data_IF_429805002942
#
_entry.id   IF_429805002942
#
_cell.length_a   1.000
_cell.length_b   1.000
_cell.length_c   1.000
_cell.angle_alpha   90.00
_cell.angle_beta   90.00
_cell.angle_gamma   90.00
#
_symmetry.space_group_name_H-M   'P 1'
#
loop_
_entity.id
_entity.type
_entity.pdbx_description
1 polymer ?
#
# COMPACT_ATOMS: atom_id res chain seq x y z
N UNK A 1 51.56 28.52 35.47
CA UNK A 1 52.23 28.05 35.21
C UNK A 1 52.25 26.46 34.39
N UNK A 2 53.11 26.74 33.36
CA UNK A 2 53.66 27.09 32.45
C UNK A 2 53.56 27.37 30.95
N UNK A 3 53.63 28.60 30.36
CA UNK A 3 53.50 28.72 28.83
C UNK A 3 54.49 28.36 28.18
N UNK A 4 54.65 28.02 26.86
CA UNK A 4 55.34 28.00 25.98
C UNK A 4 54.50 28.56 24.50
N UNK A 5 54.75 29.38 24.34
CA UNK A 5 55.02 29.92 22.72
C UNK A 5 56.23 29.54 21.70
N UNK A 6 55.87 29.10 20.77
CA UNK A 6 56.95 29.27 19.73
C UNK A 6 55.93 29.21 18.69
N UNK A 7 56.28 30.97 18.52
CA UNK A 7 56.97 32.01 17.27
C UNK A 7 56.85 31.86 15.44
N UNK A 8 56.62 32.46 14.83
CA UNK A 8 56.57 33.11 13.84
C UNK A 8 58.11 33.77 13.11
N UNK A 9 57.94 33.28 12.13
CA UNK A 9 59.16 33.68 11.06
C UNK A 9 59.38 32.68 10.10
N UNK A 10 59.19 32.81 8.96
CA UNK A 10 59.25 33.93 7.70
C UNK A 10 60.03 33.32 6.71
N UNK A 11 58.98 33.05 5.42
CA UNK A 11 60.09 33.61 4.12
C UNK A 11 59.03 34.04 3.01
N UNK A 12 58.96 35.00 2.21
CA UNK A 12 58.94 35.27 1.14
C UNK A 12 60.19 34.92 0.52
N UNK A 13 59.66 34.47 -0.91
CA UNK A 13 60.40 35.02 -2.37
C UNK A 13 60.09 33.60 -3.38
N UNK A 14 59.32 33.33 -4.47
CA UNK A 14 58.83 34.35 -5.41
C UNK A 14 58.18 33.67 -6.46
N UNK A 15 57.60 34.17 -7.76
CA UNK A 15 57.42 34.68 -8.78
C UNK A 15 56.64 33.45 -9.47
N UNK A 16 55.46 34.05 -10.32
CA UNK A 16 54.94 33.95 -11.60
C UNK A 16 54.55 33.08 -11.87
N UNK A 17 53.85 32.64 -12.99
CA UNK A 17 53.26 32.03 -13.90
C UNK A 17 52.41 31.16 -13.89
N UNK A 18 50.71 31.09 -14.06
CA UNK A 18 50.21 29.58 -14.43
C UNK A 18 48.62 30.30 -14.00
N UNK A 19 47.92 30.97 -14.33
CA UNK A 19 46.53 31.16 -14.82
C UNK A 19 46.36 30.54 -16.03
N UNK A 20 46.04 28.70 -16.11
CA UNK A 20 45.12 28.42 -16.69
C UNK A 20 45.35 26.95 -15.90
N UNK A 21 44.37 26.51 -14.82
CA UNK A 21 43.90 25.32 -14.95
C UNK A 21 42.12 25.37 -13.87
N UNK A 22 41.27 26.73 -14.11
CA UNK A 22 40.20 26.18 -13.02
C UNK A 22 39.16 26.28 -13.83
N UNK A 23 39.29 25.59 -14.74
CA UNK A 23 37.65 25.27 -16.33
C UNK A 23 37.70 23.95 -15.98
N UNK A 24 38.11 22.64 -15.81
CA UNK A 24 38.05 21.31 -15.87
C UNK A 24 37.98 20.42 -15.09
N UNK A 25 37.57 20.85 -13.83
CA UNK A 25 37.60 20.38 -12.41
C UNK A 25 35.19 20.20 -12.25
N UNK A 26 34.97 21.48 -12.96
CA UNK A 26 33.20 21.13 -12.67
C UNK A 26 32.64 20.81 -13.56
N UNK A 27 33.00 19.98 -14.64
CA UNK A 27 32.42 19.28 -15.68
C UNK A 27 32.82 17.69 -15.44
N UNK A 28 33.93 17.31 -14.64
CA UNK A 28 33.64 15.98 -13.68
C UNK A 28 32.62 15.28 -12.79
N UNK A 29 32.04 16.18 -11.87
CA UNK A 29 31.32 16.04 -11.09
C UNK A 29 30.20 15.43 -11.20
N UNK A 30 29.57 16.12 -12.54
CA UNK A 30 28.21 15.81 -12.70
C UNK A 30 27.74 13.90 -13.22
N UNK A 31 28.68 14.10 -13.67
CA UNK A 31 28.85 12.69 -14.38
C UNK A 31 29.14 11.07 -13.36
N UNK A 32 29.29 11.15 -12.20
CA UNK A 32 29.77 10.39 -11.15
C UNK A 32 28.82 10.11 -10.52
N UNK A 33 27.38 11.04 -10.66
CA UNK A 33 26.67 10.10 -9.58
C UNK A 33 25.41 9.32 -10.27
N UNK A 34 25.64 9.58 -11.62
CA UNK A 34 24.65 8.67 -12.62
C UNK A 34 24.68 7.41 -12.81
N UNK A 35 25.73 6.81 -12.25
CA UNK A 35 26.42 5.12 -12.45
C UNK A 35 26.22 4.31 -11.00
N UNK A 36 25.24 3.80 -10.19
CA UNK A 36 25.18 3.09 -9.45
C UNK A 36 23.82 2.15 -9.57
N UNK A 37 22.81 1.98 -10.52
CA UNK A 37 21.91 1.08 -11.05
C UNK A 37 22.51 0.58 -11.96
N UNK A 38 22.26 -1.14 -12.39
CA UNK A 38 22.57 -1.25 -13.47
C UNK A 38 21.63 -1.33 -14.55
N UNK A 39 22.86 -0.62 -15.77
CA UNK A 39 22.40 0.10 -16.78
C UNK A 39 20.84 -0.52 -17.62
N UNK A 40 20.65 -2.17 -17.06
CA UNK A 40 19.71 -2.61 -17.80
C UNK A 40 18.63 -3.01 -16.41
N UNK A 41 18.70 -2.35 -15.34
CA UNK A 41 17.48 -1.99 -14.29
C UNK A 41 16.06 -1.08 -15.27
N UNK A 42 15.09 -1.59 -15.05
CA UNK A 42 13.52 -1.50 -15.10
C UNK A 42 13.84 0.02 -14.42
N UNK A 43 14.73 0.50 -13.45
CA UNK A 43 14.33 1.91 -12.71
C UNK A 43 15.00 2.75 -13.87
N UNK A 44 16.14 2.48 -14.57
CA UNK A 44 16.56 3.43 -15.59
C UNK A 44 15.67 3.60 -16.55
N UNK A 45 15.02 2.62 -17.51
CA UNK A 45 14.38 2.19 -18.11
C UNK A 45 12.56 3.11 -18.38
N UNK A 46 12.39 3.00 -16.64
CA UNK A 46 11.02 4.28 -16.54
C UNK A 46 11.68 5.39 -16.44
N UNK A 47 12.69 5.97 -15.73
CA UNK A 47 12.98 7.33 -15.82
C UNK A 47 13.09 7.70 -16.69
N UNK A 48 14.31 7.18 -17.70
CA UNK A 48 14.79 7.81 -19.03
C UNK A 48 13.21 7.56 -20.52
N UNK A 49 11.69 6.86 -19.89
CA UNK A 49 10.53 7.12 -20.09
C UNK A 49 9.58 8.49 -19.88
N UNK A 50 10.06 8.48 -18.55
CA UNK A 50 9.31 9.63 -17.57
C UNK A 50 8.23 9.63 -17.09
N UNK A 51 7.62 7.88 -16.96
CA UNK A 51 6.39 7.83 -16.87
C UNK A 51 6.50 6.32 -16.08
N UNK A 52 5.93 6.07 -15.07
CA UNK A 52 5.78 4.15 -14.47
C UNK A 52 4.42 3.97 -14.93
N UNK A 53 4.10 2.83 -15.66
CA UNK A 53 3.08 1.79 -15.87
C UNK A 53 2.69 0.91 -14.75
N UNK A 54 1.63 1.42 -14.29
CA UNK A 54 1.09 0.68 -13.06
C UNK A 54 -0.07 -0.06 -13.56
N UNK A 55 -0.59 -1.50 -13.08
CA UNK A 55 -1.40 -2.21 -13.51
C UNK A 55 -2.08 -2.07 -11.92
N UNK A 56 -3.33 -1.93 -12.57
CA UNK A 56 -4.49 -2.37 -11.63
C UNK A 56 -6.01 -2.19 -11.85
N UNK A 57 -6.82 -2.43 -11.14
CA UNK A 57 -8.37 -2.28 -11.76
C UNK A 57 -9.02 -0.73 -11.68
N UNK A 58 -10.27 -0.81 -11.91
CA UNK A 58 -11.25 0.23 -11.82
C UNK A 58 -12.48 0.12 -11.27
N UNK A 59 -13.07 -0.98 -10.31
CA UNK A 59 -13.85 -1.25 -10.08
C UNK A 59 -13.73 -2.21 -8.50
N UNK A 60 -12.95 -1.27 -7.00
CA UNK A 60 -12.98 -2.03 -6.26
C UNK A 60 -12.69 -1.10 -4.90
N UNK A 61 -13.73 -0.39 -4.78
CA UNK A 61 -13.59 0.48 -3.31
C UNK A 61 -13.45 -0.40 -1.95
N UNK A 62 -12.50 0.25 -1.21
CA UNK A 62 -11.88 1.24 -1.68
C UNK A 62 -10.09 1.21 -2.17
N UNK A 63 -10.05 0.52 -2.67
CA UNK A 63 -8.65 0.13 -3.61
C UNK A 63 -8.21 0.98 -4.73
N UNK A 64 -9.54 0.24 -5.93
CA UNK A 64 -8.94 1.10 -6.85
C UNK A 64 -10.69 1.38 -7.90
N UNK A 65 -11.40 2.25 -7.55
CA UNK A 65 -12.44 2.62 -8.11
C UNK A 65 -12.38 3.88 -8.96
N UNK A 66 -13.79 4.02 -9.89
CA UNK A 66 -14.51 5.18 -10.50
C UNK A 66 -14.78 5.55 -9.39
N UNK A 67 -14.92 7.51 -9.05
CA UNK A 67 -15.62 7.74 -8.49
C UNK A 67 -16.67 8.59 -9.37
N UNK A 68 -17.63 9.04 -8.01
CA UNK A 68 -19.02 9.77 -9.18
C UNK A 68 -18.53 10.45 -10.76
N UNK A 69 -17.63 11.17 -10.67
CA UNK A 69 -16.68 12.20 -11.87
C UNK A 69 -16.38 11.14 -12.86
N UNK A 70 -16.16 9.63 -12.67
CA UNK A 70 -15.26 8.69 -13.77
C UNK A 70 -13.75 8.98 -13.04
N UNK A 71 -13.80 9.59 -12.18
CA UNK A 71 -12.02 9.62 -11.75
C UNK A 71 -11.31 8.35 -11.25
N UNK A 72 -10.66 7.60 -11.62
CA UNK A 72 -9.94 6.76 -11.11
C UNK A 72 -9.39 6.90 -9.80
N UNK A 73 -9.80 6.54 -8.74
CA UNK A 73 -9.34 6.55 -7.60
C UNK A 73 -9.06 5.21 -6.18
N UNK A 74 -8.47 5.81 -4.78
CA UNK A 74 -8.65 4.62 -3.98
C UNK A 74 -7.44 4.73 -3.42
N UNK A 75 -6.83 3.42 -2.67
CA UNK A 75 -5.67 3.41 -1.98
C UNK A 75 -4.44 2.96 -2.58
N UNK A 76 -4.96 2.13 -3.99
CA UNK A 76 -3.65 1.87 -4.67
C UNK A 76 -3.25 2.68 -5.30
N UNK A 77 -4.63 3.41 -5.94
CA UNK A 77 -4.09 4.74 -6.95
C UNK A 77 -3.22 5.67 -6.00
N UNK A 78 -3.37 5.92 -4.58
CA UNK A 78 -3.02 6.88 -4.04
C UNK A 78 -1.28 6.22 -3.75
N UNK A 79 -0.96 4.46 -3.97
CA UNK A 79 0.34 4.10 -3.87
C UNK A 79 0.99 4.59 -5.38
N UNK A 80 0.00 4.61 -6.07
CA UNK A 80 0.75 5.21 -7.47
C UNK A 80 1.45 5.97 -7.87
N UNK A 81 0.42 7.30 -7.48
CA UNK A 81 0.85 8.64 -7.08
C UNK A 81 2.41 8.62 -6.13
N UNK A 82 2.47 8.34 -5.28
CA UNK A 82 3.56 8.40 -4.03
C UNK A 82 4.66 7.59 -5.47
N UNK A 83 4.63 6.55 -5.83
CA UNK A 83 5.73 5.56 -6.74
C UNK A 83 6.21 7.15 -7.68
N UNK A 84 4.91 7.58 -8.47
CA UNK A 84 5.70 8.90 -9.30
C UNK A 84 5.70 9.81 -8.84
N UNK A 85 5.90 10.40 -7.64
CA UNK A 85 6.30 11.42 -6.67
C UNK A 85 7.83 11.19 -6.71
N UNK A 86 7.87 10.02 -6.14
CA UNK A 86 9.29 9.56 -6.07
C UNK A 86 10.04 9.01 -6.64
N UNK A 87 9.82 8.88 -8.68
CA UNK A 87 10.52 8.61 -9.32
C UNK A 87 10.70 10.41 -9.78
N UNK A 88 10.29 11.10 -10.05
CA UNK A 88 9.75 11.94 -11.17
C UNK A 88 9.27 13.83 -10.47
N UNK A 89 9.40 13.45 -9.29
CA UNK A 89 8.85 14.80 -8.53
C UNK A 89 7.25 15.11 -9.27
N UNK A 90 6.37 14.44 -9.67
CA UNK A 90 5.28 14.60 -10.02
C UNK A 90 4.30 13.11 -9.97
N UNK A 91 3.35 13.50 -8.73
CA UNK A 91 2.36 12.21 -8.53
C UNK A 91 1.53 11.94 -9.90
N UNK A 92 0.86 12.81 -10.76
CA UNK A 92 0.82 12.21 -12.34
C UNK A 92 1.61 12.11 -13.27
N UNK A 93 2.91 11.49 -13.16
CA UNK A 93 3.90 11.03 -14.19
C UNK A 93 3.60 9.51 -14.30
N UNK A 94 2.47 8.64 -14.28
CA UNK A 94 2.35 7.42 -14.25
C UNK A 94 1.37 6.91 -14.97
N UNK A 95 1.03 5.98 -15.94
CA UNK A 95 0.45 5.80 -17.00
C UNK A 95 -0.21 4.38 -16.35
N UNK A 96 -1.86 4.64 -16.45
CA UNK A 96 -2.51 3.20 -15.55
C UNK A 96 -3.04 1.83 -16.96
N UNK A 97 -2.39 0.68 -16.65
CA UNK A 97 -2.78 0.06 -17.00
C UNK A 97 -3.77 -1.04 -16.33
N UNK A 98 -5.16 -0.85 -17.02
CA UNK A 98 -6.13 -1.81 -16.36
C UNK A 98 -6.47 -3.01 -16.76
N UNK A 99 -6.32 -4.25 -15.71
CA UNK A 99 -6.76 -5.41 -15.87
C UNK A 99 -7.15 -6.22 -14.60
N UNK A 100 -7.71 -6.97 -14.86
CA UNK A 100 -8.40 -7.71 -14.09
C UNK A 100 -7.43 -8.73 -13.05
N UNK A 101 -7.52 -9.11 -11.93
CA UNK A 101 -6.74 -9.84 -10.65
C UNK A 101 -5.90 -10.89 -11.27
N UNK A 102 -6.24 -11.98 -12.83
CA UNK A 102 -5.98 -12.88 -13.06
C UNK A 102 -4.99 -12.67 -13.99
N UNK A 103 -4.73 -11.23 -14.28
CA UNK A 103 -3.69 -10.91 -15.38
C UNK A 103 -2.38 -10.36 -14.82
N UNK A 104 -2.77 -10.28 -13.21
CA UNK A 104 -1.26 -9.37 -12.71
C UNK A 104 -0.37 -10.06 -12.92
N UNK A 105 0.51 -11.06 -12.55
CA UNK A 105 1.49 -11.62 -12.74
C UNK A 105 2.09 -12.20 -14.30
N UNK A 106 0.90 -12.55 -15.24
CA UNK A 106 1.41 -12.12 -16.64
C UNK A 106 2.05 -11.06 -17.17
N UNK A 107 0.93 -9.88 -16.79
CA UNK A 107 1.22 -8.68 -16.84
C UNK A 107 2.67 -7.91 -16.56
N UNK A 108 3.38 -8.76 -15.75
CA UNK A 108 4.31 -7.68 -14.74
C UNK A 108 5.81 -8.72 -15.44
N UNK A 109 5.21 -10.07 -15.85
CA UNK A 109 6.49 -10.83 -16.54
C UNK A 109 6.39 -10.94 -17.99
N UNK A 110 5.71 -10.46 -18.58
CA UNK A 110 5.40 -9.82 -20.13
C UNK A 110 5.71 -8.36 -20.36
N UNK A 111 6.37 -8.00 -19.02
CA UNK A 111 7.07 -6.51 -19.24
C UNK A 111 5.38 -5.26 -19.61
N UNK A 112 4.26 -5.75 -19.72
CA UNK A 112 3.18 -4.66 -19.98
C UNK A 112 3.13 -3.54 -18.87
N UNK A 113 3.24 -3.82 -17.74
CA UNK A 113 3.35 -3.42 -16.46
C UNK A 113 4.96 -3.30 -15.77
N UNK A 114 5.25 -1.85 -15.29
CA UNK A 114 6.55 -1.77 -14.77
C UNK A 114 6.51 -2.52 -12.67
N UNK A 115 4.89 -2.37 -12.60
CA UNK A 115 4.41 -2.69 -11.14
C UNK A 115 3.09 -3.03 -10.90
N UNK A 116 2.20 -3.48 -10.26
CA UNK A 116 1.34 -4.02 -9.97
C UNK A 116 1.36 -3.68 -8.47
N UNK A 117 0.07 -2.08 -8.53
CA UNK A 117 -0.86 -2.01 -7.11
C UNK A 117 -2.07 -2.45 -6.97
N UNK A 118 -2.57 -3.59 -6.60
CA UNK A 118 -3.67 -3.83 -6.73
C UNK A 118 -4.09 -5.13 -5.77
N UNK A 119 -4.44 -4.32 -4.32
CA UNK A 119 -4.45 -4.85 -3.51
C UNK A 119 -4.19 -6.46 -3.19
N UNK A 120 -2.49 -6.58 -3.58
CA UNK A 120 -2.25 -8.27 -3.64
C UNK A 120 -1.79 -8.49 -2.58
N UNK A 121 -2.24 -9.49 -2.35
CA UNK A 121 -2.16 -10.34 -1.50
C UNK A 121 -0.75 -11.36 -1.16
N UNK A 122 -0.10 -10.87 -0.10
CA UNK A 122 1.57 -11.58 -0.43
C UNK A 122 1.31 -13.24 0.22
N UNK A 123 2.08 -14.22 -0.90
CA UNK A 123 2.00 -15.56 -0.03
C UNK A 123 2.75 -16.45 -1.10
N UNK A 124 3.56 -17.16 -0.38
CA UNK A 124 4.29 -17.96 -1.09
C UNK A 124 4.23 -18.74 -2.63
N UNK A 125 3.25 -19.14 -2.97
CA UNK A 125 2.85 -19.33 -4.40
C UNK A 125 3.15 -18.30 -4.97
N UNK A 126 2.98 -17.07 -4.77
CA UNK A 126 2.72 -15.61 -5.85
C UNK A 126 4.34 -14.85 -5.79
N UNK A 127 5.08 -15.82 -4.66
CA UNK A 127 6.23 -15.28 -4.23
C UNK A 127 7.14 -15.70 -5.31
N UNK A 128 7.17 -17.22 -5.61
CA UNK A 128 7.99 -17.81 -6.50
C UNK A 128 7.68 -17.36 -7.83
N UNK A 129 6.46 -16.65 -8.09
CA UNK A 129 6.32 -15.95 -9.81
C UNK A 129 6.57 -14.53 -9.94
N UNK A 130 6.62 -13.35 -9.11
CA UNK A 130 6.68 -12.29 -9.00
C UNK A 130 8.10 -12.02 -7.73
N UNK A 131 8.32 -10.45 -7.32
CA UNK A 131 8.60 -10.33 -6.17
C UNK A 131 8.00 -8.99 -5.47
N UNK A 132 7.75 -9.09 -4.27
CA UNK A 132 6.71 -8.53 -3.48
C UNK A 132 7.69 -7.09 -3.26
N UNK A 133 7.05 -5.96 -2.65
CA UNK A 133 7.61 -5.38 -1.88
C UNK A 133 7.16 -5.24 -0.44
N UNK A 134 7.76 -5.01 0.48
CA UNK A 134 6.95 -4.71 2.03
C UNK A 134 5.66 -4.38 1.55
N UNK A 135 5.21 -4.77 2.72
CA UNK A 135 3.51 -4.33 2.79
C UNK A 135 3.23 -2.92 2.81
N UNK A 136 2.26 -2.61 2.01
CA UNK A 136 1.73 -0.73 2.38
C UNK A 136 0.33 -1.32 3.20
N UNK A 137 0.43 -2.66 2.91
CA UNK A 137 -1.19 -2.57 4.19
C UNK A 137 -1.32 -3.55 4.53
N UNK A 138 -1.92 -3.90 5.87
CA UNK A 138 -2.21 -5.10 6.79
C UNK A 138 -3.63 -5.27 6.52
N UNK A 139 -4.33 -5.97 5.90
CA UNK A 139 -5.61 -6.31 5.71
C UNK A 139 -6.45 -7.24 7.18
N UNK A 140 -7.44 -7.64 6.96
CA UNK A 140 -8.05 -8.62 7.74
C UNK A 140 -9.35 -8.72 7.71
N UNK A 141 -9.99 -9.84 8.17
CA UNK A 141 -11.60 -9.88 8.53
C UNK A 141 -12.25 -9.56 9.41
N UNK A 142 -13.51 -8.95 9.57
CA UNK A 142 -14.15 -8.13 10.57
C UNK A 142 -15.00 -8.30 10.80
N UNK A 143 -15.78 -8.15 11.46
CA UNK A 143 -17.65 -8.34 11.39
C UNK A 143 -18.18 -6.87 11.65
N UNK A 144 -18.81 -6.84 9.93
CA UNK A 144 -19.46 -5.42 10.02
C UNK A 144 -20.62 -5.17 10.66
N UNK A 145 -21.55 -5.07 11.48
CA UNK A 145 -22.98 -5.03 12.15
C UNK A 145 -23.43 -3.33 11.95
N UNK A 146 -24.64 -3.18 12.49
CA UNK A 146 -25.63 -2.27 12.42
C UNK A 146 -25.70 -1.52 13.80
N UNK A 147 -25.58 -0.29 13.67
CA UNK A 147 -25.23 0.47 15.00
C UNK A 147 -26.71 -0.05 16.47
N UNK A 148 -27.57 0.15 15.29
CA UNK A 148 -28.94 -0.45 16.12
C UNK A 148 -29.30 -2.25 16.36
N UNK A 149 -28.27 -2.82 16.06
CA UNK A 149 -28.09 -4.33 16.22
C UNK A 149 -28.33 -4.77 17.70
N UNK A 150 -28.99 -5.94 18.41
CA UNK A 150 -28.67 -6.70 19.32
C UNK A 150 -27.37 -7.31 19.83
N UNK A 151 -26.49 -7.43 18.27
CA UNK A 151 -25.64 -8.06 18.47
C UNK A 151 -24.41 -8.07 17.71
N UNK A 152 -24.06 -6.37 17.87
CA UNK A 152 -23.32 -5.19 17.12
C UNK A 152 -22.02 -5.52 17.63
N UNK A 153 -21.56 -5.85 19.13
CA UNK A 153 -19.82 -6.03 19.17
C UNK A 153 -20.06 -7.62 19.30
N UNK A 154 -18.48 -7.96 18.99
CA UNK A 154 -17.98 -9.65 19.01
C UNK A 154 -18.26 -10.37 20.25
N UNK A 155 -18.36 -9.62 21.73
CA UNK A 155 -19.10 -10.64 22.97
C UNK A 155 -20.21 -10.46 23.11
N UNK A 156 -21.09 -9.44 22.32
CA UNK A 156 -22.66 -10.13 22.11
C UNK A 156 -22.95 -11.72 21.30
N UNK A 157 -22.16 -11.38 19.98
CA UNK A 157 -22.69 -12.24 19.20
C UNK A 157 -21.76 -13.48 19.64
N UNK A 158 -21.15 -13.77 20.14
CA UNK A 158 -20.51 -14.74 20.86
C UNK A 158 -21.37 -15.20 22.17
N UNK A 159 -22.12 -14.27 23.05
CA UNK A 159 -23.15 -14.69 23.72
C UNK A 159 -24.04 -15.19 23.27
N UNK A 160 -24.34 -14.87 21.77
CA UNK A 160 -25.65 -15.18 21.47
C UNK A 160 -25.85 -16.66 21.03
N UNK A 161 -24.29 -17.19 20.94
CA UNK A 161 -24.27 -18.57 20.43
C UNK A 161 -25.05 -18.61 19.11
N UNK A 162 -25.65 -19.97 19.36
CA UNK A 162 -26.86 -20.60 18.24
C UNK A 162 -27.84 -19.55 17.54
N UNK A 163 -28.21 -18.12 18.45
CA UNK A 163 -29.05 -17.09 17.52
C UNK A 163 -28.25 -16.27 16.44
N UNK A 164 -27.28 -16.05 16.87
CA UNK A 164 -26.35 -15.49 16.37
C UNK A 164 -25.90 -15.68 14.68
N UNK A 165 -26.52 -14.78 14.02
CA UNK A 165 -26.32 -15.40 12.49
C UNK A 165 -24.95 -14.43 11.30
N UNK A 166 -24.40 -15.18 11.03
CA UNK A 166 -23.39 -14.27 10.36
C UNK A 166 -23.56 -14.57 8.84
N UNK A 167 -23.62 -13.43 7.63
CA UNK A 167 -23.16 -13.51 6.81
C UNK A 167 -21.77 -13.58 6.02
N UNK A 168 -21.62 -14.20 5.50
CA UNK A 168 -20.11 -14.51 4.76
C UNK A 168 -20.02 -14.76 3.32
N UNK A 169 -19.15 -14.35 2.26
CA UNK A 169 -18.58 -14.42 1.15
C UNK A 169 -18.40 -16.17 0.91
N UNK A 170 -18.96 -17.15 0.21
CA UNK A 170 -18.91 -18.78 -0.36
C UNK A 170 -17.28 -19.06 -0.65
N UNK A 171 -16.85 -19.58 0.13
CA UNK A 171 -15.95 -20.37 -0.35
C UNK A 171 -15.68 -21.66 0.58
N UNK A 172 -14.85 -22.80 0.40
CA UNK A 172 -14.84 -24.11 0.89
C UNK A 172 -14.43 -24.05 2.37
N UNK A 173 -13.50 -22.98 3.08
CA UNK A 173 -13.57 -22.60 4.13
C UNK A 173 -14.04 -21.74 5.15
N UNK A 174 -14.97 -21.14 4.30
CA UNK A 174 -15.84 -19.90 4.81
C UNK A 174 -16.80 -20.60 6.44
N UNK A 175 -17.46 -21.34 6.38
CA UNK A 175 -18.35 -22.04 7.48
C UNK A 175 -17.27 -22.20 8.56
N UNK A 176 -16.33 -22.89 8.43
CA UNK A 176 -14.86 -23.37 9.23
C UNK A 176 -14.30 -21.70 9.71
N UNK A 177 -13.96 -21.33 8.85
CA UNK A 177 -13.23 -19.76 9.57
C UNK A 177 -14.29 -18.98 10.23
N UNK A 178 -15.72 -19.13 10.31
CA UNK A 178 -16.38 -18.19 11.23
C UNK A 178 -16.71 -18.88 12.21
N UNK A 179 -17.08 -20.31 12.51
CA UNK A 179 -16.96 -21.04 13.89
C UNK A 179 -15.58 -21.13 14.15
N UNK A 180 -14.15 -21.24 14.07
CA UNK A 180 -13.25 -20.54 14.71
C UNK A 180 -13.36 -19.01 15.41
N UNK A 181 -13.98 -18.70 14.93
CA UNK A 181 -14.32 -17.20 15.71
C UNK A 181 -15.78 -17.22 16.39
N UNK A 182 -16.65 -17.61 15.93
CA UNK A 182 -17.85 -17.90 16.58
C UNK A 182 -18.75 -19.08 16.62
N UNK A 183 -18.26 -20.03 17.45
CA UNK A 183 -18.40 -21.80 17.05
C UNK A 183 -19.58 -22.19 16.84
N UNK A 184 -20.77 -21.33 17.64
CA UNK A 184 -22.27 -22.04 17.95
C UNK A 184 -23.25 -21.36 16.65
N UNK A 185 -22.43 -19.73 16.08
CA UNK A 185 -23.10 -18.76 14.99
C UNK A 185 -23.85 -19.62 13.90
N UNK A 186 -24.64 -19.59 13.44
CA UNK A 186 -25.35 -19.70 12.08
C UNK A 186 -24.56 -18.81 10.80
N UNK A 187 -24.27 -19.78 9.82
CA UNK A 187 -23.79 -19.34 8.44
C UNK A 187 -24.28 -19.14 7.29
N UNK A 188 -24.34 -17.96 6.80
CA UNK A 188 -25.16 -18.08 5.82
C UNK A 188 -24.15 -17.13 4.64
N UNK A 189 -23.59 -17.97 3.77
CA UNK A 189 -22.86 -18.25 2.40
C UNK A 189 -23.42 -17.79 1.52
N UNK A 190 -23.26 -16.74 1.18
CA UNK A 190 -23.70 -16.30 -0.51
C UNK A 190 -22.44 -16.02 -1.46
N UNK A 191 -23.03 -15.54 -2.73
CA UNK A 191 -22.32 -15.54 -3.60
C UNK A 191 -21.09 -14.31 -4.12
N UNK A 192 -21.71 -12.99 -3.47
CA UNK A 192 -21.08 -11.95 -3.81
C UNK A 192 -21.45 -11.34 -2.70
N UNK A 193 -19.96 -10.46 -2.38
CA UNK A 193 -20.43 -9.44 -1.47
C UNK A 193 -21.21 -8.16 -1.77
N UNK A 194 -22.04 -7.90 -2.39
CA UNK A 194 -22.93 -6.61 -2.02
C UNK A 194 -24.25 -8.04 -1.94
N UNK A 195 -24.18 -9.11 -2.23
CA UNK A 195 -25.39 -10.41 -1.37
C UNK A 195 -25.04 -10.29 0.21
N UNK A 196 -23.73 -10.12 0.51
CA UNK A 196 -23.43 -10.62 2.00
C UNK A 196 -23.84 -9.45 3.09
N UNK A 197 -23.25 -7.98 2.59
CA UNK A 197 -23.89 -6.75 3.16
C UNK A 197 -25.20 -6.54 3.08
N UNK A 198 -26.38 -7.56 1.61
CA UNK A 198 -27.31 -6.88 1.54
C UNK A 198 -28.27 -7.87 2.88
N UNK A 199 -28.15 -9.01 3.05
CA UNK A 199 -28.27 -9.48 4.41
C UNK A 199 -28.02 -9.07 5.50
N UNK A 200 -27.03 -8.40 6.03
CA UNK A 200 -26.71 -7.37 6.87
C UNK A 200 -27.77 -6.18 7.12
N UNK A 201 -28.28 -5.97 6.00
CA UNK A 201 -29.01 -4.29 5.98
C UNK A 201 -30.73 -4.45 5.87
N UNK A 202 -31.18 -6.15 5.68
CA UNK A 202 -32.22 -6.32 5.52
C UNK A 202 -32.33 -7.35 7.13
N UNK A 203 -31.68 -7.17 7.74
CA UNK A 203 -31.85 -7.68 9.15
C UNK A 203 -32.26 -9.23 9.33
N UNK A 204 -31.46 -9.94 8.34
CA UNK A 204 -31.55 -11.27 7.43
C UNK A 204 -29.83 -12.20 8.82
N UNK A 205 -29.33 -11.31 8.76
CA UNK A 205 -27.99 -11.76 9.95
C UNK A 205 -27.75 -10.74 10.84
N UNK A 206 -27.19 -10.43 11.85
CA UNK A 206 -26.62 -9.52 12.66
C UNK A 206 -25.62 -9.28 12.43
N UNK A 207 -24.46 -9.78 11.39
CA UNK A 207 -23.07 -9.62 11.40
C UNK A 207 -22.76 -9.99 9.76
N UNK A 208 -22.13 -9.35 8.82
CA UNK A 208 -21.24 -9.46 7.79
C UNK A 208 -19.93 -9.27 7.86
N UNK A 209 -19.45 -10.75 7.51
CA UNK A 209 -17.97 -11.12 7.76
C UNK A 209 -17.33 -11.18 6.33
N UNK A 210 -16.59 -9.44 6.39
CA UNK A 210 -15.75 -8.50 5.14
C UNK A 210 -14.38 -8.51 5.91
N UNK A 211 -13.64 -8.56 4.58
CA UNK A 211 -12.59 -7.33 5.06
C UNK A 211 -12.84 -6.05 5.81
N UNK A 212 -11.44 -5.96 6.77
CA UNK A 212 -11.35 -5.01 7.18
C UNK A 212 -11.31 -3.37 6.62
N UNK A 213 -11.03 -3.71 5.34
CA UNK A 213 -11.32 -2.19 4.59
C UNK A 213 -12.51 -1.90 3.82
N UNK A 214 -13.36 -3.47 3.88
CA UNK A 214 -14.65 -2.92 3.43
C UNK A 214 -15.53 -2.29 4.67
N UNK A 215 -15.16 -2.91 5.39
CA UNK A 215 -15.98 -2.37 6.61
C UNK A 215 -15.37 -0.91 7.39
N UNK A 216 -14.18 -0.14 7.23
CA UNK A 216 -13.71 0.84 7.27
C UNK A 216 -14.69 2.00 6.05
N UNK A 217 -14.53 1.74 5.02
CA UNK A 217 -15.15 2.14 3.57
C UNK A 217 -16.74 2.28 4.00
N UNK A 218 -17.21 1.30 4.21
CA UNK A 218 -18.86 1.28 4.82
C UNK A 218 -19.54 2.30 5.87
N UNK A 219 -18.39 2.13 6.90
CA UNK A 219 -18.38 3.29 8.04
C UNK A 219 -18.37 4.64 7.96
N UNK A 220 -17.46 4.82 7.29
CA UNK A 220 -16.88 6.04 6.59
C UNK A 220 -18.23 6.64 5.96
N UNK A 221 -18.70 6.00 4.54
CA UNK A 221 -19.69 6.51 4.19
C UNK A 221 -21.17 6.60 4.72
N UNK A 222 -21.12 5.49 5.77
CA UNK A 222 -22.79 5.44 6.30
C UNK A 222 -22.75 5.44 7.94
N UNK A 223 -22.10 6.07 8.65
CA UNK A 223 -21.60 5.86 9.67
C UNK A 223 -23.05 5.74 10.90
N UNK A 224 -24.30 6.01 10.77
CA UNK A 224 -25.07 6.18 10.74
C UNK A 224 -26.23 4.15 10.60
N UNK A 225 -25.35 3.95 9.61
CA UNK A 225 -25.88 2.41 8.65
C UNK A 225 -24.96 1.05 9.64
N UNK A 226 -23.67 1.64 9.96
CA UNK A 226 -22.64 0.36 10.12
C UNK A 226 -21.66 0.79 11.24
N UNK A 227 -21.44 -0.49 11.62
CA UNK A 227 -20.33 -0.56 12.98
C UNK A 227 -19.15 -1.69 12.69
N UNK A 228 -18.19 -1.12 13.26
CA UNK A 228 -17.25 -2.60 13.11
C UNK A 228 -17.41 -2.91 14.89
N UNK A 229 -17.49 -4.59 14.57
CA UNK A 229 -17.54 -5.58 15.72
C UNK A 229 -16.38 -5.14 16.86
N UNK A 230 -15.05 -4.77 16.20
CA UNK A 230 -14.01 -4.57 17.39
C UNK A 230 -13.63 -5.93 17.00
N UNK A 231 -13.65 -6.96 16.19
CA UNK A 231 -12.76 -8.35 16.61
C UNK A 231 -12.57 -8.54 14.76
N UNK A 232 -10.77 -8.90 14.86
CA UNK A 232 -10.83 -8.97 13.25
C UNK A 232 -10.02 -10.20 13.91
N UNK A 233 -9.50 -11.09 12.47
CA UNK A 233 -8.67 -12.22 12.04
C UNK A 233 -8.42 -12.49 11.19
N UNK A 234 -7.33 -12.95 10.90
CA UNK A 234 -7.34 -13.94 9.42
C UNK A 234 -6.10 -12.51 8.29
N UNK A 235 -4.86 -12.31 9.45
CA UNK A 235 -4.35 -10.85 9.16
C UNK A 235 -3.82 -11.16 7.16
N UNK A 236 -3.83 -10.27 6.47
CA UNK A 236 -3.56 -10.67 4.79
C UNK A 236 -2.23 -9.32 4.77
N UNK A 237 -1.28 -9.80 4.26
CA UNK A 237 -0.37 -8.61 3.81
C UNK A 237 -0.73 -8.00 2.42
N UNK A 238 -0.93 -7.15 2.21
CA UNK A 238 -1.41 -6.84 0.86
C UNK A 238 0.44 -5.87 0.37
N UNK A 239 0.89 -6.53 -0.49
CA UNK A 239 2.06 -5.91 -1.16
C UNK A 239 2.32 -5.42 -3.01
N UNK A 240 3.25 -4.30 -3.18
CA UNK A 240 2.71 -4.03 -4.74
C UNK A 240 4.05 -5.31 -5.41
N UNK A 241 3.67 -5.88 -6.34
CA UNK A 241 4.34 -6.72 -7.22
C UNK A 241 5.64 -6.40 -8.56
N UNK A 242 6.25 -6.78 -8.66
CA UNK A 242 7.06 -6.33 -9.96
C UNK A 242 8.21 -7.47 -10.23
N UNK A 243 8.78 -7.45 -11.33
CA UNK A 243 9.02 -8.63 -12.09
C UNK A 243 10.43 -8.97 -10.95
N UNK A 244 11.12 -10.55 -11.51
CA UNK A 244 11.62 -10.83 -10.20
C UNK A 244 13.45 -10.51 -10.96
N UNK A 245 14.09 -10.24 -10.20
CA UNK A 245 15.72 -10.65 -10.99
C UNK A 245 16.27 -9.00 -11.14
N UNK A 246 15.59 -7.69 -10.54
CA UNK A 246 15.52 -6.25 -10.63
C UNK A 246 15.62 -6.12 -9.45
N UNK A 247 16.60 -5.96 -8.61
CA UNK A 247 16.91 -5.98 -7.41
C UNK A 247 16.99 -4.09 -7.23
N UNK A 248 17.29 -4.00 -8.39
CA UNK A 248 17.15 -2.10 -7.94
C UNK A 248 16.43 -1.19 -7.94
N UNK A 249 15.48 -1.71 -9.01
CA UNK A 249 13.81 -1.67 -9.28
C UNK A 249 13.13 -2.07 -7.99
N UNK A 250 13.46 -2.94 -6.99
CA UNK A 250 12.53 -3.60 -5.98
C UNK A 250 12.72 -2.98 -4.74
N UNK A 251 14.51 -2.41 -4.52
CA UNK A 251 14.60 -1.47 -3.32
C UNK A 251 14.07 0.12 -3.72
N UNK A 252 14.29 0.73 -5.02
CA UNK A 252 13.67 1.83 -5.28
C UNK A 252 12.39 1.83 -4.48
N UNK A 253 11.23 0.74 -5.17
CA UNK A 253 10.38 1.03 -5.05
C UNK A 253 9.91 0.83 -3.24
N UNK A 254 10.55 0.08 -2.95
CA UNK A 254 10.76 -0.19 -1.36
C UNK A 254 10.79 1.17 -0.48
N UNK A 255 12.30 1.96 -0.80
CA UNK A 255 12.63 3.07 -0.30
C UNK A 255 11.81 4.05 -0.27
N UNK A 256 10.49 3.99 -1.28
CA UNK A 256 9.64 5.39 -1.68
C UNK A 256 8.88 5.11 -0.59
N UNK A 257 8.38 3.90 -1.03
CA UNK A 257 6.64 3.50 -0.11
C UNK A 257 7.07 3.58 1.21
N UNK A 258 8.54 2.90 1.89
CA UNK A 258 8.61 3.17 2.86
C UNK A 258 8.89 4.50 3.90
N UNK A 259 9.24 5.47 3.13
CA UNK A 259 9.43 7.04 3.27
C UNK A 259 7.87 7.83 3.31
N UNK A 260 6.74 6.94 2.52
CA UNK A 260 5.87 7.74 2.05
C UNK A 260 4.36 6.68 3.75
N UNK A 261 4.78 5.75 3.69
CA UNK A 261 3.83 5.15 5.08
C UNK A 261 4.75 4.92 6.47
N UNK A 262 6.28 5.08 6.22
CA UNK A 262 6.82 5.16 7.60
C UNK A 262 7.79 6.93 8.47
N UNK A 263 8.20 7.17 7.48
CA UNK A 263 9.07 8.62 7.07
C UNK A 263 8.39 9.68 7.03
N UNK A 264 9.04 10.70 6.51
CA UNK A 264 8.49 12.37 6.07
C UNK A 264 7.51 12.56 5.24
N UNK A 265 7.43 11.56 4.25
CA UNK A 265 6.46 12.20 3.08
C UNK A 265 5.38 11.45 2.89
N UNK A 266 4.51 11.48 3.95
CA UNK A 266 3.40 11.10 3.93
C UNK A 266 1.73 11.67 3.67
N UNK A 267 1.95 12.42 3.59
CA UNK A 267 0.94 13.53 2.97
C UNK A 267 -0.05 12.54 1.88
N UNK A 268 0.32 12.07 1.04
CA UNK A 268 -0.63 11.07 -0.06
C UNK A 268 -1.12 10.26 0.93
N UNK A 269 0.04 9.24 1.40
CA UNK A 269 -0.71 8.07 2.32
C UNK A 269 -1.97 8.06 3.13
N UNK A 270 -1.98 9.62 4.24
CA UNK A 270 -2.00 9.75 5.07
C UNK A 270 -3.27 10.20 4.83
N UNK A 271 -3.77 10.88 3.49
CA UNK A 271 -4.89 11.53 3.13
C UNK A 271 -5.70 10.49 2.27
N UNK A 272 -5.10 9.69 1.45
CA UNK A 272 -5.92 8.34 0.95
C UNK A 272 -6.13 7.65 2.31
N UNK A 273 -5.58 7.43 3.12
CA UNK A 273 -6.07 6.55 4.61
C UNK A 273 -7.30 7.37 5.04
N UNK A 274 -7.19 8.40 5.43
CA UNK A 274 -8.43 9.47 5.66
C UNK A 274 -8.98 8.94 5.11
N UNK A 275 -9.21 9.25 3.42
CA UNK A 275 -10.09 9.86 2.79
C UNK A 275 -11.19 8.21 2.44
N UNK A 276 -10.19 7.08 2.64
CA UNK A 276 -10.96 5.64 2.57
C UNK A 276 -11.10 4.90 3.78
N UNK A 277 -10.71 4.86 4.61
CA UNK A 277 -10.63 4.31 6.05
C UNK A 277 -11.38 5.36 7.03
N UNK A 278 -11.09 6.70 7.10
CA UNK A 278 -12.04 7.78 8.21
C UNK A 278 -11.19 7.39 9.17
N UNK A 279 -9.82 7.03 9.28
CA UNK A 279 -9.07 6.81 10.35
C UNK A 279 -7.67 7.54 9.74
N UNK A 280 -7.24 8.20 10.85
CA UNK A 280 -5.74 9.06 11.16
C UNK A 280 -5.07 7.96 11.35
N UNK A 281 -3.83 8.21 10.85
CA UNK A 281 -2.66 6.94 11.69
C UNK A 281 -2.27 7.58 12.57
N UNK A 282 -1.79 6.80 13.55
CA UNK A 282 -0.92 7.22 14.70
C UNK A 282 0.19 6.55 14.97
N UNK A 283 0.89 6.89 15.88
CA UNK A 283 2.12 5.80 16.25
C UNK A 283 2.71 4.68 15.13
N UNK A 284 3.11 5.49 13.93
CA UNK A 284 3.86 5.43 12.57
C UNK A 284 5.49 4.26 13.77
N UNK A 285 5.28 2.89 13.39
CA UNK A 285 6.19 2.16 13.22
C UNK A 285 7.33 1.71 12.14
N UNK A 286 8.43 1.86 12.31
CA UNK A 286 8.80 1.82 10.26
C UNK A 286 9.16 -0.23 10.30
N UNK A 287 8.17 -0.10 9.37
CA UNK A 287 8.24 -1.82 9.11
C UNK A 287 6.99 -3.12 8.83
N UNK A 288 6.10 -1.72 9.55
CA UNK A 288 4.96 -2.03 10.47
C UNK A 288 3.73 -0.80 9.07
N UNK A 289 2.91 -1.46 8.94
CA UNK A 289 1.96 -0.40 7.69
C UNK A 289 1.05 -0.57 9.08
N UNK A 290 0.43 0.94 9.19
CA UNK A 290 -1.19 1.41 9.72
C UNK A 290 -2.28 0.22 10.19
N UNK A 291 -2.44 -0.24 11.22
CA UNK A 291 -3.38 -1.52 10.88
C UNK A 291 -5.06 -0.29 11.78
#
# INVERSE_FOLDING_TARGET
MIENDINRRGLLIGGGVGLAAAGIAASMGAKQAAAQSSPDSLLRKVLDRGKVRVGTGSTNAPWHFEDTNGKLVGMDIAMAHILAKGLFDDPEAFEFVQQDPAARIPNINTGKVDIVVQFMTINSGRAQLVAFTRPYYVESISFLTRPDGKRKSFEKMLAGGSDTKVSILQNVDAEENIHKQLPKAQVLMLDTQANVIQALDSGRVDAAAVDLSTTRWLRKLRPDRYEDSGHRWFSMLYGAAVRQGDTDWLKFVDSVFDVAIYGHDNEIYDKAFFDFFGEKITGRKAGFPPI
#
